data_IF_046184038112
#
_entry.id   IF_046184038112
#
_cell.length_a   1.000
_cell.length_b   1.000
_cell.length_c   1.000
_cell.angle_alpha   90.00
_cell.angle_beta   90.00
_cell.angle_gamma   90.00
#
_symmetry.space_group_name_H-M   'P 1'
#
loop_
_entity.id
_entity.type
_entity.pdbx_description
1 polymer ?
#
# COMPACT_ATOMS: atom_id res chain seq x y z
N UNK A 1 -3.72 31.23 -12.06
CA UNK A 1 -4.44 30.19 -11.03
C UNK A 1 -3.56 29.01 -11.01
N UNK A 2 -3.19 28.62 -9.89
CA UNK A 2 -2.32 27.51 -9.43
C UNK A 2 -3.18 26.54 -9.55
N UNK A 3 -2.98 25.18 -10.78
CA UNK A 3 -3.56 23.88 -10.40
C UNK A 3 -2.91 23.38 -9.00
N UNK A 4 -3.84 22.94 -7.86
CA UNK A 4 -3.96 22.35 -6.73
C UNK A 4 -3.28 21.17 -7.39
N UNK A 5 -2.26 20.34 -7.34
CA UNK A 5 -1.65 19.18 -7.59
C UNK A 5 -1.50 18.11 -6.51
N UNK A 6 -2.66 17.79 -6.22
CA UNK A 6 -2.84 16.53 -5.31
C UNK A 6 -2.35 15.93 -5.80
N UNK A 7 -0.87 15.79 -5.21
CA UNK A 7 0.44 14.93 -5.13
C UNK A 7 0.11 14.34 -3.63
N UNK A 8 -0.56 12.89 -3.41
CA UNK A 8 -0.75 12.30 -1.93
C UNK A 8 -0.07 11.22 -2.05
N UNK A 9 1.17 10.96 -1.80
CA UNK A 9 1.84 10.18 -1.33
C UNK A 9 2.91 9.61 -2.64
N UNK A 10 3.95 9.19 -2.17
CA UNK A 10 5.14 8.88 -2.73
C UNK A 10 5.59 7.93 -2.24
N UNK A 11 5.81 6.78 -2.79
CA UNK A 11 6.59 5.50 -2.49
C UNK A 11 7.77 5.34 -3.32
N UNK A 12 8.52 5.71 -2.14
CA UNK A 12 10.07 5.88 -2.96
C UNK A 12 10.73 4.17 -2.33
N UNK A 13 11.43 3.77 -3.70
CA UNK A 13 12.25 2.56 -4.54
C UNK A 13 13.61 2.96 -4.17
N UNK A 14 14.88 1.92 -3.88
CA UNK A 14 15.81 2.29 -4.21
C UNK A 14 16.35 2.43 -5.52
N UNK A 15 15.66 2.27 -6.78
CA UNK A 15 15.86 2.84 -7.61
C UNK A 15 15.59 4.30 -8.30
N UNK A 16 14.96 4.91 -7.43
CA UNK A 16 14.43 6.13 -7.42
C UNK A 16 12.97 6.42 -8.37
N UNK A 17 12.46 5.65 -8.39
CA UNK A 17 11.40 5.20 -8.76
C UNK A 17 10.08 5.59 -8.02
N UNK A 18 9.39 6.97 -8.19
CA UNK A 18 8.05 6.99 -7.61
C UNK A 18 7.05 6.52 -8.35
N UNK A 19 5.92 6.08 -7.13
CA UNK A 19 4.84 5.51 -7.96
C UNK A 19 4.03 6.97 -6.71
N UNK A 20 3.11 7.46 -8.01
CA UNK A 20 2.35 8.89 -7.47
C UNK A 20 0.89 7.86 -7.87
N UNK A 21 0.49 7.84 -6.37
CA UNK A 21 -1.62 7.21 -6.61
C UNK A 21 -1.87 8.59 -6.21
N UNK A 22 -3.29 8.90 -7.52
CA UNK A 22 -4.35 9.18 -6.86
C UNK A 22 -5.22 9.12 -5.71
N UNK A 23 -5.89 10.09 -5.57
CA UNK A 23 -6.94 10.24 -4.13
C UNK A 23 -8.07 9.02 -4.47
N UNK A 24 -8.28 8.51 -5.60
CA UNK A 24 -8.98 7.16 -5.65
C UNK A 24 -8.47 5.89 -5.63
N UNK A 25 -7.18 5.88 -6.52
CA UNK A 25 -6.44 4.60 -6.89
C UNK A 25 -5.71 4.53 -4.80
N UNK A 26 -5.18 5.43 -4.29
CA UNK A 26 -4.60 5.49 -2.85
C UNK A 26 -5.80 4.96 -1.83
N UNK A 27 -6.83 5.54 -2.20
CA UNK A 27 -8.24 4.96 -1.26
C UNK A 27 -8.52 3.50 -1.66
N UNK A 28 -8.52 3.05 -2.82
CA UNK A 28 -8.54 1.83 -3.31
C UNK A 28 -7.90 0.59 -2.82
N UNK A 29 -6.82 0.87 -3.04
CA UNK A 29 -5.52 0.14 -2.45
C UNK A 29 -5.37 -0.25 -1.43
N UNK A 30 -5.88 0.96 -0.50
CA UNK A 30 -5.64 0.87 1.06
C UNK A 30 -7.12 0.05 1.50
N UNK A 31 -8.18 0.04 0.98
CA UNK A 31 -9.28 -0.88 1.34
C UNK A 31 -8.64 -2.59 0.73
N UNK A 32 -8.27 -2.63 -0.19
CA UNK A 32 -7.45 -3.91 -0.67
C UNK A 32 -6.83 -4.58 0.39
N UNK A 33 -5.64 -3.46 0.65
CA UNK A 33 -4.87 -3.76 1.65
C UNK A 33 -5.38 -4.30 3.29
N UNK A 34 -6.12 -3.24 3.65
CA UNK A 34 -6.68 -3.49 4.94
C UNK A 34 -7.37 -5.12 4.50
N UNK A 35 -8.44 -5.10 4.00
CA UNK A 35 -8.87 -6.44 3.83
C UNK A 35 -8.50 -7.62 4.01
N UNK A 36 -7.20 -7.65 3.00
CA UNK A 36 -6.27 -8.97 2.53
C UNK A 36 -5.49 -8.98 4.00
N UNK A 37 -4.65 -7.89 4.62
CA UNK A 37 -4.38 -8.07 6.02
C UNK A 37 -5.09 -8.58 7.03
N UNK A 38 -5.96 -8.51 7.31
CA UNK A 38 -7.65 -9.09 8.15
C UNK A 38 -7.79 -10.44 7.88
N UNK A 39 -7.69 -10.64 6.38
CA UNK A 39 -7.77 -12.20 6.08
C UNK A 39 -6.58 -13.51 6.43
N UNK A 40 -7.06 -14.42 6.96
CA UNK A 40 -6.36 -15.21 7.44
C UNK A 40 -6.07 -16.09 6.81
N UNK A 41 -6.78 -16.47 5.43
CA UNK A 41 -6.26 -17.39 4.36
C UNK A 41 -5.51 -16.16 3.09
N UNK A 42 -5.64 -15.01 3.15
CA UNK A 42 -4.72 -14.20 1.96
C UNK A 42 -3.74 -14.02 2.96
N UNK A 43 -3.26 -13.95 4.35
CA UNK A 43 -1.99 -13.62 4.45
C UNK A 43 -1.56 -15.29 4.85
N UNK A 44 -2.28 -16.26 4.94
CA UNK A 44 -1.68 -17.74 4.80
C UNK A 44 -1.30 -17.97 3.29
N UNK A 45 -2.02 -17.46 2.26
CA UNK A 45 -1.01 -17.52 0.83
C UNK A 45 -0.18 -16.57 0.56
N UNK A 46 0.39 -15.37 1.25
CA UNK A 46 1.36 -14.07 1.17
C UNK A 46 2.23 -15.02 1.48
N UNK A 47 2.47 -15.27 2.88
CA UNK A 47 2.95 -16.06 3.68
C UNK A 47 3.67 -17.28 2.70
N UNK A 48 2.86 -18.08 2.33
CA UNK A 48 3.04 -19.24 1.86
C UNK A 48 3.97 -19.04 -0.03
N UNK A 49 3.39 -18.27 -0.35
CA UNK A 49 4.17 -17.50 -1.89
C UNK A 49 5.52 -16.63 -1.86
N UNK A 50 5.43 -15.48 -0.84
CA UNK A 50 6.17 -14.88 -0.72
C UNK A 50 7.21 -14.63 0.29
N UNK A 51 6.89 -15.03 1.13
CA UNK A 51 7.22 -14.98 2.58
C UNK A 51 6.19 -14.00 3.30
N UNK A 52 7.17 -14.86 5.15
CA UNK A 52 6.72 -13.88 6.31
C UNK A 52 6.78 -11.95 6.57
N UNK A 53 8.23 -11.85 5.77
CA UNK A 53 8.31 -10.60 5.26
C UNK A 53 7.58 -9.31 4.96
N UNK A 54 6.75 -10.02 3.90
CA UNK A 54 5.75 -9.09 2.55
C UNK A 54 4.25 -9.06 3.41
N UNK A 55 4.35 -10.10 4.87
CA UNK A 55 2.96 -9.31 5.55
C UNK A 55 3.09 -8.09 6.23
N UNK A 56 4.99 -7.70 6.50
CA UNK A 56 5.07 -6.94 7.20
C UNK A 56 5.69 -5.73 6.14
N UNK A 57 5.76 -5.96 5.14
CA UNK A 57 5.49 -5.00 4.04
C UNK A 57 4.26 -4.06 3.77
N UNK A 58 3.43 -5.32 3.46
CA UNK A 58 2.00 -4.71 3.20
C UNK A 58 1.08 -3.69 4.68
N UNK A 59 1.33 -4.21 6.34
CA UNK A 59 1.26 -3.65 7.12
C UNK A 59 1.87 -2.11 7.12
N UNK A 60 3.13 -1.80 6.88
CA UNK A 60 4.18 -0.34 6.74
C UNK A 60 3.36 -0.27 5.43
N UNK A 61 3.03 -0.37 4.33
CA UNK A 61 2.27 -0.19 3.22
C UNK A 61 0.95 0.70 3.49
N UNK A 62 0.06 0.20 4.39
CA UNK A 62 -1.17 0.24 4.89
C UNK A 62 -0.92 1.51 5.50
N UNK A 63 0.24 1.25 6.51
CA UNK A 63 0.30 2.38 7.76
C UNK A 63 0.61 3.91 6.82
N UNK A 64 1.44 3.80 6.19
CA UNK A 64 2.20 4.99 5.13
C UNK A 64 0.83 5.46 4.15
N UNK A 65 -0.28 4.61 4.09
CA UNK A 65 -1.44 5.16 2.85
C UNK A 65 -2.20 5.46 3.84
N UNK A 66 -1.77 5.88 5.59
CA UNK A 66 -3.23 6.04 6.21
C UNK A 66 -4.26 5.22 6.84
N UNK A 67 -3.90 4.06 6.55
CA UNK A 67 -4.71 3.07 7.14
C UNK A 67 -3.90 2.47 8.10
N UNK A 68 -4.57 2.20 9.06
CA UNK A 68 -4.69 1.53 10.42
C UNK A 68 -5.92 0.79 10.90
#
# INVERSE_FOLDING_TARGET
MEKNKDIDLALHDETGALLMLNKKERKLLREILSMTLKSNSANAWIVKKLGKEYVKIGEKLLKGMGGG
#
